data_IF_801075318650
#
_entry.id   IF_801075318650
#
_cell.length_a   1.000
_cell.length_b   1.000
_cell.length_c   1.000
_cell.angle_alpha   90.00
_cell.angle_beta   90.00
_cell.angle_gamma   90.00
#
_symmetry.space_group_name_H-M   'P 1'
#
loop_
_entity.id
_entity.type
_entity.pdbx_description
1 polymer ?
#
# COMPACT_ATOMS: atom_id res chain seq x y z
N UNK A 1 12.79 -24.78 16.88
CA UNK A 1 14.10 -25.59 15.15
C UNK A 1 12.82 -25.64 14.16
N UNK A 2 12.45 -24.74 13.33
CA UNK A 2 11.60 -25.20 12.27
C UNK A 2 12.55 -26.30 11.58
N UNK A 3 11.93 -27.15 11.21
CA UNK A 3 11.69 -28.25 10.66
C UNK A 3 12.03 -28.23 9.07
N UNK A 4 13.23 -28.49 8.71
CA UNK A 4 13.30 -28.55 7.01
C UNK A 4 12.05 -28.98 6.33
N UNK A 5 11.58 -27.96 5.20
CA UNK A 5 10.67 -28.68 4.08
C UNK A 5 10.76 -29.64 3.59
N UNK A 6 9.67 -30.99 3.67
CA UNK A 6 10.19 -32.08 2.78
C UNK A 6 9.95 -32.22 1.34
N UNK A 7 11.46 -32.22 0.86
CA UNK A 7 11.19 -31.60 -0.82
C UNK A 7 10.12 -32.73 -1.34
N UNK A 8 9.85 -33.99 -1.29
CA UNK A 8 9.27 -34.84 -1.75
C UNK A 8 7.88 -34.60 -1.98
N UNK A 9 7.22 -34.00 -0.82
CA UNK A 9 5.92 -33.35 -0.02
C UNK A 9 5.91 -31.84 -1.05
N UNK A 10 6.73 -31.12 -0.86
CA UNK A 10 6.89 -30.31 -1.60
C UNK A 10 6.53 -30.26 -3.33
N UNK A 11 7.19 -31.09 -3.85
CA UNK A 11 7.20 -31.53 -5.00
C UNK A 11 5.67 -32.32 -5.40
N UNK A 12 5.15 -32.98 -4.95
CA UNK A 12 3.49 -33.64 -4.85
C UNK A 12 2.73 -32.33 -5.07
N UNK A 13 2.93 -31.36 -3.88
CA UNK A 13 1.95 -30.54 -4.06
C UNK A 13 2.02 -29.41 -5.31
N UNK A 14 3.28 -29.34 -5.44
CA UNK A 14 3.52 -28.01 -6.83
C UNK A 14 2.89 -29.00 -8.02
N UNK A 15 3.40 -30.68 -8.19
CA UNK A 15 2.70 -30.79 -9.28
C UNK A 15 0.93 -31.04 -9.12
N UNK A 16 0.57 -31.09 -7.89
CA UNK A 16 -0.99 -30.69 -7.90
C UNK A 16 -1.51 -29.42 -8.09
N UNK A 17 -1.02 -28.17 -8.93
CA UNK A 17 -0.99 -27.48 -8.41
C UNK A 17 -1.63 -26.45 -7.33
N UNK A 18 -1.27 -27.65 -6.07
CA UNK A 18 -1.41 -26.72 -4.49
C UNK A 18 -0.17 -25.84 -4.22
N UNK A 19 -0.49 -25.22 -4.62
CA UNK A 19 0.91 -23.46 -4.86
C UNK A 19 0.69 -23.34 -3.08
N UNK A 20 -0.67 -23.16 -2.47
CA UNK A 20 -0.99 -22.39 -1.39
C UNK A 20 -0.49 -23.60 -0.64
N UNK A 21 -0.57 -24.95 -0.56
CA UNK A 21 -0.32 -26.29 0.65
C UNK A 21 1.51 -25.84 0.35
N UNK A 22 1.68 -25.97 -1.19
CA UNK A 22 3.60 -25.82 -0.89
C UNK A 22 3.80 -24.76 -0.22
N UNK A 23 3.57 -23.75 -0.44
CA UNK A 23 3.38 -22.14 0.76
C UNK A 23 4.06 -23.13 2.03
N UNK A 24 2.58 -23.27 2.50
CA UNK A 24 2.81 -23.38 3.88
C UNK A 24 3.22 -24.53 4.33
N UNK A 25 4.04 -25.57 3.70
CA UNK A 25 4.99 -26.59 3.77
C UNK A 25 6.35 -26.14 3.66
N UNK A 26 6.44 -24.55 3.25
CA UNK A 26 7.92 -24.05 3.55
C UNK A 26 8.38 -23.87 2.20
N UNK A 27 7.43 -23.84 0.86
CA UNK A 27 8.21 -23.71 -0.95
C UNK A 27 9.46 -22.57 -0.83
N UNK A 28 9.12 -21.60 -0.25
CA UNK A 28 10.27 -20.63 -0.16
C UNK A 28 11.75 -21.01 0.52
N UNK A 29 11.49 -21.37 1.30
CA UNK A 29 12.61 -21.65 2.32
C UNK A 29 13.12 -22.74 1.90
N UNK A 30 12.85 -23.87 0.68
CA UNK A 30 13.84 -24.91 0.30
C UNK A 30 14.72 -24.27 -0.29
N UNK A 31 15.79 -25.00 0.11
CA UNK A 31 17.15 -24.78 -0.54
C UNK A 31 17.64 -26.45 -1.39
N UNK A 32 18.09 -26.19 -2.13
CA UNK A 32 18.44 -27.52 -3.07
C UNK A 32 19.98 -27.87 -2.83
N UNK A 33 19.72 -29.31 -2.05
CA UNK A 33 21.39 -29.80 -2.17
C UNK A 33 21.12 -31.14 -2.95
N UNK A 34 22.83 -31.31 -2.81
CA UNK A 34 23.55 -32.31 -3.51
C UNK A 34 22.81 -33.68 -2.70
N UNK A 35 22.02 -34.71 -3.62
CA UNK A 35 21.30 -35.90 -3.06
C UNK A 35 20.04 -35.79 -3.10
N UNK A 36 19.38 -34.50 -3.31
CA UNK A 36 18.05 -34.54 -3.48
C UNK A 36 17.05 -35.50 -4.87
N UNK A 37 17.91 -34.96 -6.00
CA UNK A 37 17.75 -36.23 -7.00
C UNK A 37 17.62 -37.39 -6.78
N UNK A 38 17.68 -38.43 -5.73
CA UNK A 38 17.78 -39.10 -5.60
C UNK A 38 16.83 -39.63 -4.25
N UNK A 39 15.55 -38.81 -3.65
CA UNK A 39 14.67 -38.62 -2.79
C UNK A 39 13.98 -39.22 -2.85
N UNK A 40 13.30 -38.99 -4.52
CA UNK A 40 12.05 -39.44 -5.05
C UNK A 40 12.70 -40.42 -6.01
N UNK A 41 12.16 -41.69 -5.92
CA UNK A 41 12.57 -42.46 -7.51
C UNK A 41 12.06 -41.87 -8.05
N UNK A 42 12.33 -42.12 -9.76
CA UNK A 42 11.55 -41.80 -10.67
C UNK A 42 11.47 -40.25 -11.34
N UNK A 43 12.11 -38.92 -10.22
CA UNK A 43 11.94 -37.68 -10.34
C UNK A 43 13.44 -37.25 -9.91
N UNK A 44 14.31 -37.33 -10.62
CA UNK A 44 15.44 -36.41 -10.90
C UNK A 44 15.78 -35.04 -10.57
N UNK A 45 14.37 -34.47 -11.49
CA UNK A 45 14.27 -33.36 -12.23
C UNK A 45 13.36 -32.48 -10.81
N UNK A 46 12.98 -33.08 -9.70
CA UNK A 46 12.62 -32.43 -9.00
C UNK A 46 12.74 -30.96 -8.19
N UNK A 47 14.31 -31.16 -7.67
CA UNK A 47 15.16 -29.65 -7.46
C UNK A 47 15.22 -29.05 -8.44
N UNK A 48 15.36 -29.16 -9.56
CA UNK A 48 14.83 -27.96 -10.65
C UNK A 48 13.55 -27.79 -11.09
N UNK A 49 12.33 -28.45 -10.76
CA UNK A 49 11.09 -28.23 -10.92
C UNK A 49 10.40 -27.44 -9.45
N UNK A 50 10.96 -27.58 -8.27
CA UNK A 50 11.00 -26.60 -7.13
C UNK A 50 11.55 -25.55 -7.35
N UNK A 51 12.61 -24.96 -7.87
CA UNK A 51 13.37 -24.02 -8.58
C UNK A 51 12.68 -23.33 -9.71
N UNK A 52 11.77 -23.94 -10.65
CA UNK A 52 11.27 -22.90 -11.20
C UNK A 52 9.70 -22.79 -10.91
N UNK A 53 9.33 -23.53 -9.50
CA UNK A 53 8.18 -22.67 -8.90
C UNK A 53 8.52 -21.85 -8.25
N UNK A 54 9.60 -21.57 -7.58
CA UNK A 54 9.72 -20.58 -6.77
C UNK A 54 10.32 -19.36 -7.90
N UNK A 55 10.56 -19.35 -8.82
CA UNK A 55 11.31 -18.73 -10.03
C UNK A 55 9.52 -17.52 -10.32
N UNK A 56 9.02 -18.55 -10.57
CA UNK A 56 8.00 -18.14 -10.78
C UNK A 56 6.92 -17.13 -9.88
N UNK A 57 6.83 -17.64 -8.99
CA UNK A 57 6.52 -17.21 -7.73
C UNK A 57 7.30 -15.73 -7.57
N UNK A 58 7.86 -15.51 -6.93
CA UNK A 58 8.89 -14.30 -7.29
C UNK A 58 8.72 -13.59 -8.62
N UNK A 59 8.76 -14.38 -9.70
CA UNK A 59 8.32 -12.79 -10.81
C UNK A 59 6.60 -12.48 -10.63
N UNK A 60 5.37 -13.21 -10.16
CA UNK A 60 4.25 -13.18 -10.38
C UNK A 60 4.30 -11.85 -8.60
N UNK A 61 4.89 -11.83 -7.67
CA UNK A 61 5.05 -10.95 -6.57
C UNK A 61 6.06 -9.88 -7.19
N UNK A 62 7.00 -10.22 -8.13
CA UNK A 62 7.45 -8.61 -8.59
C UNK A 62 6.47 -8.33 -9.75
N UNK A 63 5.89 -8.64 -10.11
CA UNK A 63 4.95 -7.76 -11.19
C UNK A 63 3.52 -7.50 -10.51
N UNK A 64 3.40 -7.67 -9.29
CA UNK A 64 2.27 -7.36 -8.39
C UNK A 64 2.79 -6.26 -7.97
N UNK A 65 3.97 -5.63 -7.33
CA UNK A 65 4.81 -5.17 -6.84
C UNK A 65 4.93 -3.68 -7.49
N UNK A 66 5.53 -4.24 -9.10
CA UNK A 66 5.33 -3.50 -9.66
C UNK A 66 3.96 -1.96 -10.19
N UNK A 67 2.87 -3.44 -10.62
CA UNK A 67 1.30 -2.79 -10.51
C UNK A 67 0.92 -1.77 -8.96
N UNK A 68 1.45 -2.21 -8.12
CA UNK A 68 0.98 -1.33 -6.78
C UNK A 68 1.59 -0.14 -6.78
N UNK A 69 3.02 -0.21 -7.60
CA UNK A 69 3.81 1.05 -7.64
C UNK A 69 3.40 2.08 -8.52
N UNK A 70 2.76 1.34 -9.52
CA UNK A 70 2.06 2.45 -10.57
C UNK A 70 0.57 2.86 -9.99
N UNK A 71 0.09 2.18 -9.38
CA UNK A 71 -1.10 2.71 -9.34
C UNK A 71 -1.02 3.53 -8.16
N UNK A 72 0.02 3.59 -7.19
CA UNK A 72 0.03 4.91 -6.00
C UNK A 72 0.59 6.16 -7.13
N UNK A 73 1.84 6.10 -8.54
CA UNK A 73 1.80 6.98 -8.97
C UNK A 73 0.64 8.08 -9.78
N UNK A 74 -0.34 6.76 -10.45
CA UNK A 74 -1.04 7.61 -10.87
C UNK A 74 -2.36 7.86 -9.94
N UNK A 75 -3.02 7.28 -8.75
CA UNK A 75 -3.45 7.79 -7.55
C UNK A 75 -3.28 9.48 -7.39
N UNK A 76 -1.48 9.82 -7.12
CA UNK A 76 -1.13 11.05 -6.74
C UNK A 76 -1.17 11.64 -8.02
N UNK A 77 -1.05 11.81 -9.12
CA UNK A 77 -1.59 12.93 -10.15
C UNK A 77 -2.88 13.09 -10.46
N UNK A 78 -3.71 11.72 -10.03
CA UNK A 78 -5.16 11.62 -9.78
C UNK A 78 -5.56 13.12 -8.91
N UNK A 79 -4.81 12.70 -7.82
CA UNK A 79 -4.85 13.68 -6.55
C UNK A 79 -4.76 14.99 -7.00
N UNK A 80 -3.54 15.22 -7.82
CA UNK A 80 -2.97 16.71 -7.97
C UNK A 80 -4.10 17.84 -8.65
N UNK A 81 -4.57 16.92 -10.01
CA UNK A 81 -5.21 17.37 -11.23
C UNK A 81 -6.72 17.56 -10.54
N UNK A 82 -7.46 16.52 -9.30
CA UNK A 82 -8.26 17.30 -8.99
C UNK A 82 -8.07 18.65 -8.05
N UNK A 83 -7.09 18.62 -7.38
CA UNK A 83 -6.55 19.87 -6.23
C UNK A 83 -6.54 21.21 -7.16
N UNK A 84 -5.82 21.02 -8.45
CA UNK A 84 -5.96 22.28 -9.63
C UNK A 84 -7.40 22.50 -10.01
N UNK A 85 -8.28 21.88 -10.23
CA UNK A 85 -9.56 21.62 -10.82
C UNK A 85 -10.70 21.96 -9.39
N UNK A 86 -10.35 22.00 -8.26
CA UNK A 86 -11.46 22.32 -7.00
C UNK A 86 -10.77 23.85 -7.02
N UNK A 87 -12.07 24.63 -7.41
CA UNK A 87 -11.58 25.97 -7.30
C UNK A 87 -11.84 26.45 -5.67
N UNK A 88 -10.62 27.45 -5.67
CA UNK A 88 -9.78 28.04 -4.49
C UNK A 88 -11.04 28.07 -3.68
N UNK A 89 -10.82 27.95 -2.34
CA UNK A 89 -11.87 28.18 -1.01
C UNK A 89 -12.20 29.69 -1.19
N UNK A 90 -13.23 30.18 -1.57
CA UNK A 90 -13.23 31.46 -1.41
C UNK A 90 -12.73 32.39 -0.14
N UNK A 91 -11.74 33.32 -0.11
CA UNK A 91 -11.28 34.56 0.46
C UNK A 91 -12.17 34.39 1.90
N UNK A 92 -12.13 34.17 3.04
CA UNK A 92 -12.64 34.89 4.37
C UNK A 92 -12.91 36.13 4.27
N UNK A 93 -13.83 36.34 3.50
CA UNK A 93 -14.50 38.02 3.25
C UNK A 93 -14.96 38.04 5.00
N UNK A 94 -14.38 38.71 6.27
CA UNK A 94 -14.71 39.33 7.34
C UNK A 94 -15.96 40.18 6.87
N UNK A 95 -17.39 39.69 7.40
CA UNK A 95 -17.96 40.32 6.96
C UNK A 95 -18.17 41.95 7.83
N UNK A 96 -18.46 42.73 6.91
CA UNK A 96 -17.60 44.44 7.59
C UNK A 96 -18.82 44.50 8.70
N UNK A 97 -18.76 45.08 9.93
CA UNK A 97 -19.41 45.10 11.19
C UNK A 97 -21.09 46.32 10.65
N UNK A 98 -21.63 45.09 11.07
CA UNK A 98 -23.39 45.74 10.91
C UNK A 98 -23.90 47.08 11.31
N UNK A 99 -24.07 47.78 10.43
CA UNK A 99 -24.16 49.35 10.46
C UNK A 99 -25.13 49.44 11.97
N UNK A 100 -25.95 48.49 12.60
CA UNK A 100 -26.36 48.81 14.16
C UNK A 100 -25.05 49.04 15.25
N UNK A 101 -24.08 48.03 15.12
CA UNK A 101 -22.98 47.81 15.80
C UNK A 101 -21.73 49.17 15.75
N UNK A 102 -21.87 49.59 14.33
CA UNK A 102 -21.83 50.63 14.13
C UNK A 102 -21.88 52.13 14.78
N UNK A 103 -23.45 52.23 14.80
CA UNK A 103 -23.85 53.37 15.39
C UNK A 103 -23.75 52.85 17.04
N UNK A 104 -23.77 52.15 17.75
CA UNK A 104 -23.86 52.14 19.09
C UNK A 104 -21.82 52.33 19.35
N UNK A 105 -21.19 51.68 18.52
CA UNK A 105 -20.27 52.19 19.22
C UNK A 105 -19.76 53.76 18.63
N UNK A 106 -20.39 54.18 17.90
CA UNK A 106 -20.43 55.66 17.46
C UNK A 106 -20.98 56.67 18.86
N UNK A 107 -21.72 56.35 19.59
CA UNK A 107 -23.04 56.52 20.53
C UNK A 107 -21.62 56.83 21.74
N UNK A 108 -20.95 55.21 21.61
CA UNK A 108 -20.37 54.63 23.32
C UNK A 108 -19.08 56.44 22.88
N UNK A 109 -18.29 56.45 21.64
CA UNK A 109 -17.01 57.01 21.37
C UNK A 109 -17.71 58.30 21.70
N UNK A 110 -19.27 58.88 21.77
CA UNK A 110 -19.81 60.56 21.78
C UNK A 110 -19.87 60.64 23.43
N UNK A 111 -20.40 59.45 24.11
CA UNK A 111 -20.66 59.70 25.35
C UNK A 111 -19.09 59.29 26.46
N UNK A 112 -18.20 58.76 25.69
CA UNK A 112 -16.76 59.01 26.28
C UNK A 112 -16.21 60.15 26.15
N UNK A 113 -16.19 60.70 24.92
CA UNK A 113 -15.57 62.53 24.70
C UNK A 113 -16.59 63.02 25.04
N UNK A 114 -17.85 62.89 25.86
CA UNK A 114 -18.92 64.07 26.69
C UNK A 114 -18.57 64.00 28.02
N UNK A 115 -17.70 62.88 28.74
CA UNK A 115 -17.27 62.39 30.20
C UNK A 115 -15.78 62.80 30.60
N UNK A 116 -14.84 63.06 29.40
CA UNK A 116 -13.77 63.85 30.14
C UNK A 116 -14.33 65.29 30.59
N UNK A 117 -14.01 65.72 31.45
CA UNK A 117 -13.78 66.70 32.27
C UNK A 117 -12.37 67.83 31.79
#
# INVERSE_FOLDING_TARGET
>A
MASRPDPAQLFAQVQADDIDGALQAGLMDYVAQPGDDRLLPGHPDLPHRLGQAQQQLRRAWAARERYRARAVRLARREAERDARRTPRPAPDVKPALPAAAAAILARAKARAASKEP
#
